data_IF_694410638829
#
_entry.id   IF_694410638829
#
_cell.length_a   1.000
_cell.length_b   1.000
_cell.length_c   1.000
_cell.angle_alpha   90.00
_cell.angle_beta   90.00
_cell.angle_gamma   90.00
#
_symmetry.space_group_name_H-M   'P 1'
#
loop_
_entity.id
_entity.type
_entity.pdbx_description
1 polymer ?
#
# COMPACT_ATOMS: atom_id res chain seq x y z
N UNK A 1 -20.73 -36.82 -68.29
CA UNK A 1 -21.31 -35.53 -67.54
C UNK A 1 -21.68 -36.37 -65.94
N UNK A 2 -20.91 -36.50 -65.03
CA UNK A 2 -21.98 -36.76 -63.92
C UNK A 2 -21.21 -36.21 -62.87
N UNK A 3 -22.39 -35.07 -62.02
CA UNK A 3 -22.20 -34.13 -61.28
C UNK A 3 -21.85 -35.01 -59.79
N UNK A 4 -21.38 -34.72 -59.41
CA UNK A 4 -20.86 -35.67 -57.30
C UNK A 4 -21.54 -34.25 -56.73
N UNK A 5 -22.50 -34.99 -56.37
CA UNK A 5 -22.52 -33.71 -54.62
C UNK A 5 -21.88 -34.63 -53.72
N UNK A 6 -21.62 -33.20 -53.19
CA UNK A 6 -20.59 -33.48 -51.79
C UNK A 6 -21.89 -32.81 -50.74
N UNK A 7 -22.40 -34.33 -50.07
CA UNK A 7 -23.18 -33.46 -48.45
C UNK A 7 -22.09 -33.78 -47.42
N UNK A 8 -22.14 -32.13 -47.15
CA UNK A 8 -21.70 -32.41 -45.63
C UNK A 8 -22.90 -31.93 -44.89
N UNK A 9 -22.26 -33.35 -44.01
CA UNK A 9 -23.45 -33.54 -42.73
C UNK A 9 -22.85 -33.04 -41.54
N UNK A 10 -23.75 -31.83 -41.12
CA UNK A 10 -23.47 -31.22 -39.94
C UNK A 10 -24.36 -31.90 -39.02
N UNK A 11 -23.45 -32.29 -38.04
CA UNK A 11 -23.38 -33.18 -37.03
C UNK A 11 -23.90 -31.31 -35.89
N UNK A 12 -24.93 -31.46 -35.53
CA UNK A 12 -25.51 -31.12 -34.38
C UNK A 12 -25.77 -31.93 -32.79
N UNK A 13 -24.22 -31.64 -32.31
CA UNK A 13 -24.39 -31.81 -30.78
C UNK A 13 -25.65 -31.03 -30.05
N UNK A 14 -26.61 -31.73 -30.31
CA UNK A 14 -27.90 -31.26 -28.40
C UNK A 14 -27.33 -31.89 -27.78
N UNK A 15 -27.14 -30.95 -26.97
CA UNK A 15 -26.83 -31.08 -25.21
C UNK A 15 -28.44 -31.57 -24.97
N UNK A 16 -28.59 -32.59 -24.43
CA UNK A 16 -29.41 -32.79 -23.98
C UNK A 16 -29.46 -32.13 -22.57
N UNK A 17 -30.54 -31.22 -21.92
CA UNK A 17 -30.26 -30.59 -20.60
C UNK A 17 -31.17 -31.84 -19.90
N UNK A 18 -30.45 -32.87 -19.45
CA UNK A 18 -30.81 -33.56 -18.45
C UNK A 18 -31.43 -32.33 -17.11
N UNK A 19 -32.67 -32.30 -16.92
CA UNK A 19 -32.96 -31.59 -15.86
C UNK A 19 -32.46 -32.99 -14.51
N UNK A 20 -31.52 -32.37 -13.91
CA UNK A 20 -31.50 -32.82 -12.54
C UNK A 20 -32.38 -32.62 -11.53
N UNK A 21 -32.97 -33.51 -10.73
CA UNK A 21 -34.31 -33.56 -9.56
C UNK A 21 -33.99 -32.71 -8.73
N UNK A 22 -34.59 -31.28 -8.49
CA UNK A 22 -34.13 -30.05 -7.44
C UNK A 22 -34.66 -30.90 -6.55
N UNK A 23 -33.09 -31.36 -5.98
CA UNK A 23 -33.02 -31.51 -4.34
C UNK A 23 -33.59 -30.32 -3.76
N UNK A 24 -34.63 -30.32 -2.85
CA UNK A 24 -34.81 -29.28 -2.81
C UNK A 24 -33.36 -28.42 -1.65
N UNK A 25 -32.68 -27.79 -1.84
CA UNK A 25 -31.65 -27.19 -1.02
C UNK A 25 -32.46 -26.53 0.44
N UNK A 26 -31.77 -27.85 1.25
CA UNK A 26 -32.39 -27.40 2.63
C UNK A 26 -30.66 -26.52 3.03
N UNK A 27 -32.39 -25.14 3.12
CA UNK A 27 -31.09 -23.70 3.60
C UNK A 27 -29.93 -24.39 4.81
N UNK A 28 -29.02 -24.33 4.67
CA UNK A 28 -27.83 -24.75 5.59
C UNK A 28 -28.17 -24.20 6.32
N UNK A 29 -28.34 -24.84 7.67
CA UNK A 29 -28.35 -24.06 9.25
C UNK A 29 -27.44 -23.69 9.26
N UNK A 30 -27.58 -21.95 9.32
CA UNK A 30 -25.83 -21.25 9.71
C UNK A 30 -26.10 -21.87 11.41
N UNK A 31 -25.24 -22.97 11.48
CA UNK A 31 -24.60 -23.04 12.83
C UNK A 31 -23.56 -21.61 12.86
N UNK A 32 -23.94 -21.46 14.27
CA UNK A 32 -23.34 -20.28 15.07
C UNK A 32 -21.86 -20.61 14.84
N UNK A 33 -21.44 -20.31 12.96
CA UNK A 33 -19.68 -20.57 13.23
C UNK A 33 -19.27 -19.21 13.95
N UNK A 34 -18.51 -19.49 14.71
CA UNK A 34 -18.05 -18.60 15.86
C UNK A 34 -17.24 -17.60 14.65
N UNK A 35 -17.88 -16.26 14.53
CA UNK A 35 -17.25 -15.52 13.38
C UNK A 35 -15.84 -15.33 13.27
N UNK A 36 -15.07 -15.54 12.36
CA UNK A 36 -13.77 -15.37 12.07
C UNK A 36 -13.66 -13.86 12.08
N UNK A 37 -14.66 -12.95 11.53
CA UNK A 37 -14.96 -11.59 11.31
C UNK A 37 -15.01 -10.82 12.80
N UNK A 38 -14.02 -9.56 13.04
CA UNK A 38 -14.02 -9.54 13.76
C UNK A 38 -15.26 -8.12 13.85
N UNK A 39 -16.26 -7.55 14.47
CA UNK A 39 -17.26 -7.02 14.82
C UNK A 39 -16.76 -5.26 14.41
N UNK A 40 -17.09 -4.92 13.59
CA UNK A 40 -17.02 -3.43 13.92
C UNK A 40 -17.70 -2.95 14.70
N UNK A 41 -17.12 -2.23 15.46
CA UNK A 41 -18.20 -1.18 16.76
C UNK A 41 -18.24 -0.04 15.70
N UNK A 42 -18.00 0.72 14.97
CA UNK A 42 -18.38 1.61 14.55
C UNK A 42 -19.35 1.63 12.55
N UNK A 43 -20.03 2.21 12.59
CA UNK A 43 -20.29 2.57 10.82
C UNK A 43 -19.22 3.49 10.43
N UNK A 44 -18.76 2.79 9.38
CA UNK A 44 -17.82 3.47 8.66
C UNK A 44 -17.75 4.81 7.60
N UNK A 45 -18.53 6.07 8.83
CA UNK A 45 -18.28 7.13 8.27
C UNK A 45 -17.64 7.80 9.01
N UNK A 46 -16.92 8.65 7.98
CA UNK A 46 -15.81 10.14 8.23
C UNK A 46 -16.32 10.75 9.27
N UNK A 47 -18.05 11.13 9.09
CA UNK A 47 -18.49 12.21 10.17
C UNK A 47 -19.11 12.05 11.29
N UNK A 48 -18.76 10.89 11.78
CA UNK A 48 -18.73 10.84 13.08
C UNK A 48 -17.33 10.95 13.61
N UNK A 49 -15.76 11.13 13.03
CA UNK A 49 -14.74 11.48 13.77
C UNK A 49 -15.23 12.54 13.91
N UNK A 50 -13.79 13.31 15.22
CA UNK A 50 -13.19 14.54 15.19
C UNK A 50 -13.05 15.32 14.14
N UNK A 51 -13.06 16.78 13.95
CA UNK A 51 -12.60 17.28 12.90
C UNK A 51 -10.98 17.94 12.79
N UNK A 52 -10.02 17.76 11.83
CA UNK A 52 -8.51 18.02 11.74
C UNK A 52 -8.80 19.58 12.74
N UNK A 53 -8.34 19.52 13.56
CA UNK A 53 -7.94 21.17 14.82
C UNK A 53 -6.27 21.14 14.36
N UNK A 54 -5.35 20.86 13.75
CA UNK A 54 -4.00 21.01 13.85
C UNK A 54 -3.54 21.02 12.68
N UNK A 55 -2.77 22.32 12.30
CA UNK A 55 -1.78 22.80 11.43
C UNK A 55 -0.85 21.84 11.31
N UNK A 56 -0.62 21.03 10.24
CA UNK A 56 0.78 20.72 9.78
C UNK A 56 0.76 21.04 8.26
N UNK A 57 2.69 21.49 8.86
CA UNK A 57 3.08 21.73 8.15
C UNK A 57 3.38 20.97 6.62
N UNK A 58 2.92 21.23 5.34
CA UNK A 58 3.79 20.63 4.54
C UNK A 58 4.98 20.79 3.51
N UNK A 59 5.55 20.14 3.24
CA UNK A 59 6.50 20.74 2.34
C UNK A 59 6.42 20.21 0.73
N UNK A 60 5.78 20.80 -0.38
CA UNK A 60 5.72 19.86 -1.55
C UNK A 60 6.66 19.86 -2.32
N UNK A 61 8.08 20.88 -1.71
CA UNK A 61 9.09 20.86 -2.33
C UNK A 61 10.04 19.41 -2.16
N UNK A 62 10.46 19.49 -0.50
CA UNK A 62 10.49 18.46 -0.47
C UNK A 62 9.87 17.02 -0.56
N UNK A 63 8.69 16.42 -1.09
CA UNK A 63 8.05 15.85 -1.22
C UNK A 63 8.57 15.45 -2.93
N UNK A 64 8.53 16.47 -3.72
CA UNK A 64 8.35 16.20 -5.29
C UNK A 64 10.16 16.40 -5.17
N UNK A 65 11.14 16.07 -4.22
CA UNK A 65 12.67 16.63 -4.09
C UNK A 65 12.90 14.55 -3.54
N UNK A 66 11.93 13.93 -2.79
CA UNK A 66 11.77 12.45 -2.68
C UNK A 66 11.63 11.79 -3.86
N UNK A 67 10.43 12.13 -4.26
CA UNK A 67 9.59 11.40 -5.41
C UNK A 67 10.48 11.89 -6.88
N UNK A 68 11.66 12.54 -7.10
CA UNK A 68 12.50 12.52 -8.06
C UNK A 68 13.81 11.76 -8.02
N UNK A 69 14.32 11.52 -6.54
CA UNK A 69 15.71 11.57 -5.98
C UNK A 69 16.25 10.23 -6.89
N UNK A 70 15.51 8.94 -7.49
CA UNK A 70 16.10 8.18 -7.98
C UNK A 70 16.68 8.66 -9.16
N UNK A 71 16.33 9.29 -10.06
CA UNK A 71 16.96 9.99 -11.03
C UNK A 71 18.12 11.21 -10.58
N UNK A 72 18.45 11.39 -9.35
CA UNK A 72 19.82 12.24 -8.87
C UNK A 72 20.39 11.24 -7.54
N UNK A 73 19.77 10.01 -8.25
CA UNK A 73 20.61 8.94 -7.33
C UNK A 73 21.17 7.75 -7.21
N UNK A 74 22.49 7.10 -7.11
CA UNK A 74 23.39 6.64 -8.13
C UNK A 74 23.83 4.89 -6.96
N UNK A 75 23.51 3.83 -7.63
CA UNK A 75 23.55 2.31 -7.03
C UNK A 75 24.85 2.10 -6.23
N UNK A 76 25.71 2.96 -6.79
CA UNK A 76 27.22 2.98 -6.36
C UNK A 76 27.31 2.71 -4.68
N UNK A 77 26.52 3.08 -4.03
CA UNK A 77 26.39 3.95 -2.79
C UNK A 77 25.28 2.69 -1.86
N UNK A 78 25.36 1.54 -2.64
CA UNK A 78 24.35 0.92 -1.99
C UNK A 78 25.40 -0.94 -1.30
N UNK A 79 25.12 -1.50 -0.89
CA UNK A 79 25.60 -2.77 -0.77
C UNK A 79 24.88 -3.74 -1.12
N UNK A 80 25.31 -4.76 -1.92
CA UNK A 80 24.57 -5.98 -3.14
C UNK A 80 23.48 -6.66 -1.60
N UNK A 81 24.13 -6.75 -0.52
CA UNK A 81 23.39 -7.57 0.44
C UNK A 81 22.28 -7.15 1.65
N UNK A 82 21.88 -5.70 1.05
CA UNK A 82 21.08 -4.70 1.69
C UNK A 82 20.17 -4.54 0.36
N UNK A 83 20.45 -4.40 -1.07
CA UNK A 83 19.76 -5.15 -1.58
C UNK A 83 18.76 -6.23 -2.31
N UNK A 84 19.47 -6.87 -1.92
CA UNK A 84 18.95 -8.75 -2.43
C UNK A 84 18.98 -9.51 -1.02
N UNK A 85 18.17 -8.59 0.09
CA UNK A 85 18.14 -9.29 1.42
C UNK A 85 17.17 -10.65 1.13
N UNK A 86 16.28 -10.47 0.24
CA UNK A 86 15.26 -11.57 0.48
C UNK A 86 15.81 -12.73 -0.55
N UNK A 87 16.54 -12.82 -0.78
CA UNK A 87 17.24 -14.27 -1.46
C UNK A 87 17.88 -15.20 -0.46
N UNK A 88 18.52 -14.99 0.33
CA UNK A 88 19.10 -15.65 1.59
C UNK A 88 17.51 -16.28 2.42
N UNK A 89 16.90 -15.12 3.13
CA UNK A 89 15.97 -15.05 3.74
C UNK A 89 14.78 -16.32 3.16
N UNK A 90 14.60 -16.34 1.63
CA UNK A 90 13.34 -17.07 1.23
C UNK A 90 14.28 -18.74 1.03
N UNK A 91 15.54 -18.82 0.69
CA UNK A 91 15.86 -20.36 0.61
C UNK A 91 15.82 -21.38 1.65
N UNK A 92 15.58 -20.99 2.48
CA UNK A 92 15.51 -21.68 4.06
C UNK A 92 13.53 -21.83 4.20
N UNK A 93 13.47 -21.32 3.82
CA UNK A 93 11.76 -21.37 4.61
C UNK A 93 10.72 -22.42 3.62
N UNK A 94 9.69 -22.68 4.03
CA UNK A 94 9.01 -23.41 3.21
C UNK A 94 7.65 -22.29 2.64
N UNK A 95 8.19 -22.34 1.79
CA UNK A 95 6.70 -20.97 1.14
C UNK A 95 5.88 -21.79 -0.05
N UNK A 96 5.05 -21.09 -0.82
CA UNK A 96 3.72 -22.10 -1.49
C UNK A 96 3.38 -20.89 -2.63
N UNK A 97 3.08 -21.75 -3.81
CA UNK A 97 2.02 -20.74 -4.90
C UNK A 97 0.99 -20.34 -4.12
N UNK A 98 -0.15 -19.69 -4.51
CA UNK A 98 -1.20 -19.43 -4.23
C UNK A 98 -2.65 -20.29 -4.39
N UNK A 99 -1.76 -21.75 -5.46
CA UNK A 99 -2.56 -22.86 -5.63
C UNK A 99 -2.42 -23.91 -4.17
N UNK A 100 -1.97 -23.12 -3.35
CA UNK A 100 -1.24 -24.35 -2.28
C UNK A 100 0.32 -25.21 -2.93
N UNK A 101 0.19 -24.94 -3.79
CA UNK A 101 1.93 -25.86 -3.95
C UNK A 101 3.27 -25.67 -3.66
N UNK A 102 3.83 -26.03 -2.96
CA UNK A 102 5.38 -26.00 -1.99
C UNK A 102 6.02 -25.52 -3.19
N UNK A 103 6.48 -24.29 -2.86
CA UNK A 103 7.55 -23.96 -4.09
C UNK A 103 8.98 -24.57 -4.04
N UNK A 104 9.44 -24.80 -4.91
CA UNK A 104 10.98 -26.41 -4.80
C UNK A 104 11.81 -25.15 -4.37
N UNK A 105 13.14 -25.48 -3.79
CA UNK A 105 14.04 -24.58 -3.83
C UNK A 105 14.74 -24.59 -5.40
N UNK A 106 14.84 -25.73 -6.53
CA UNK A 106 15.14 -25.16 -7.93
C UNK A 106 14.16 -24.16 -8.37
N UNK A 107 13.09 -23.92 -7.77
CA UNK A 107 12.55 -22.21 -8.93
C UNK A 107 13.15 -21.16 -7.66
N UNK A 108 13.15 -21.10 -6.90
CA UNK A 108 13.82 -19.72 -6.47
C UNK A 108 15.55 -20.18 -6.30
N UNK A 109 16.41 -21.03 -6.97
CA UNK A 109 17.74 -20.64 -7.73
C UNK A 109 17.80 -20.33 -8.91
N UNK A 110 16.16 -20.99 -9.85
CA UNK A 110 16.26 -20.38 -10.82
C UNK A 110 15.63 -18.50 -11.19
N UNK A 111 15.02 -17.95 -9.62
CA UNK A 111 14.97 -16.38 -10.09
C UNK A 111 16.02 -16.12 -9.32
N UNK A 112 16.44 -16.39 -8.02
CA UNK A 112 17.83 -15.83 -8.07
C UNK A 112 19.03 -15.66 -9.59
N UNK A 113 19.19 -17.06 -10.23
CA UNK A 113 19.84 -16.91 -11.27
C UNK A 113 19.22 -15.84 -12.13
N UNK A 114 18.03 -15.33 -12.77
CA UNK A 114 17.59 -14.60 -13.56
C UNK A 114 17.50 -13.43 -12.85
N UNK A 115 17.55 -12.71 -11.91
CA UNK A 115 17.49 -12.16 -10.68
C UNK A 115 19.17 -11.19 -11.44
N UNK A 116 19.83 -11.89 -12.08
CA UNK A 116 21.22 -11.18 -12.34
C UNK A 116 22.25 -10.19 -11.69
N UNK A 117 22.43 -10.69 -10.50
CA UNK A 117 22.79 -9.49 -9.69
C UNK A 117 24.19 -9.32 -10.02
N UNK A 118 24.83 -10.07 -10.56
CA UNK A 118 26.31 -9.91 -11.34
C UNK A 118 26.26 -8.11 -12.54
N UNK A 119 25.13 -8.07 -12.88
CA UNK A 119 25.44 -7.10 -13.62
C UNK A 119 24.82 -5.90 -12.68
N UNK A 120 24.68 -5.70 -11.34
CA UNK A 120 24.58 -4.66 -10.67
C UNK A 120 25.48 -3.62 -11.08
N UNK A 121 24.38 -2.25 -11.13
CA UNK A 121 24.86 -1.32 -11.57
C UNK A 121 25.67 -0.57 -12.87
N UNK A 122 25.51 -1.98 -14.22
CA UNK A 122 25.53 -2.08 -15.39
C UNK A 122 24.92 -0.59 -16.63
N UNK A 123 23.51 -0.33 -15.65
CA UNK A 123 23.12 0.46 -16.73
C UNK A 123 22.84 1.59 -16.17
N UNK A 124 22.58 1.90 -15.09
CA UNK A 124 22.56 3.20 -14.32
C UNK A 124 21.53 3.44 -15.07
N UNK A 125 20.18 3.60 -15.95
CA UNK A 125 18.97 4.58 -16.78
C UNK A 125 18.35 5.00 -15.94
N UNK A 126 18.33 6.14 -16.36
CA UNK A 126 17.25 7.26 -15.96
C UNK A 126 15.61 6.32 -16.45
N UNK A 127 14.51 6.13 -15.78
CA UNK A 127 13.10 5.62 -16.42
C UNK A 127 12.39 5.99 -15.97
N UNK A 128 10.88 6.24 -16.45
CA UNK A 128 9.59 6.75 -15.96
C UNK A 128 8.75 5.08 -16.09
N UNK A 129 7.87 5.11 -14.89
CA UNK A 129 7.17 4.10 -14.52
C UNK A 129 6.13 4.46 -15.60
N UNK A 130 5.55 3.93 -16.55
CA UNK A 130 3.86 4.00 -17.33
C UNK A 130 3.00 3.56 -17.14
N UNK A 131 2.84 2.48 -16.47
CA UNK A 131 1.56 1.64 -15.72
C UNK A 131 1.63 1.01 -14.73
N UNK A 132 0.47 1.57 -13.68
CA UNK A 132 1.10 1.18 -12.63
C UNK A 132 1.26 -0.44 -12.18
N UNK A 133 2.44 -0.34 -11.18
CA UNK A 133 3.27 -1.64 -11.37
C UNK A 133 3.69 -2.23 -9.72
N UNK A 134 3.52 -3.17 -9.24
CA UNK A 134 4.39 -3.68 -8.57
C UNK A 134 5.60 -4.03 -8.18
N UNK A 135 6.22 -3.40 -7.27
CA UNK A 135 7.54 -3.70 -7.20
C UNK A 135 8.47 -5.01 -6.15
N UNK A 136 8.44 -5.67 -6.73
CA UNK A 136 8.72 -7.07 -6.30
C UNK A 136 10.28 -7.75 -6.09
N UNK A 137 10.42 -8.31 -4.75
CA UNK A 137 11.77 -9.15 -4.54
C UNK A 137 12.25 -9.97 -5.55
N UNK A 138 11.91 -10.73 -6.44
CA UNK A 138 12.18 -11.38 -7.46
C UNK A 138 11.86 -10.83 -8.90
N UNK A 139 12.46 -11.36 -10.15
CA UNK A 139 11.85 -11.23 -11.00
C UNK A 139 10.58 -11.80 -11.64
N UNK A 140 9.81 -11.70 -11.06
CA UNK A 140 8.52 -12.48 -11.07
C UNK A 140 7.59 -12.13 -11.04
N UNK A 141 6.34 -12.21 -11.26
CA UNK A 141 4.67 -12.08 -11.30
C UNK A 141 3.89 -13.15 -10.07
N UNK A 142 4.24 -14.16 -10.03
CA UNK A 142 3.93 -15.62 -8.67
C UNK A 142 4.08 -14.69 -7.56
N UNK A 143 2.93 -14.80 -6.74
CA UNK A 143 3.10 -14.86 -5.39
C UNK A 143 3.63 -15.48 -4.60
N UNK A 144 4.12 -15.62 -3.74
CA UNK A 144 5.09 -15.93 -2.75
C UNK A 144 4.43 -16.19 -1.37
N UNK A 145 3.85 -16.93 -0.92
CA UNK A 145 2.82 -17.77 0.28
C UNK A 145 3.63 -17.90 1.42
N UNK A 146 4.26 -18.09 2.91
CA UNK A 146 4.58 -18.36 3.72
C UNK A 146 4.08 -19.80 4.04
N UNK A 147 2.53 -19.78 4.05
CA UNK A 147 1.70 -20.93 4.70
C UNK A 147 -0.22 -20.54 4.46
N UNK A 148 -0.44 -20.87 3.10
CA UNK A 148 -1.65 -20.86 2.74
C UNK A 148 -2.86 -21.29 3.38
N UNK A 149 -2.33 -21.92 4.52
CA UNK A 149 -3.42 -22.54 5.47
C UNK A 149 -3.64 -22.61 6.70
N UNK A 150 -2.82 -21.34 7.15
CA UNK A 150 -2.86 -20.58 8.04
C UNK A 150 -3.56 -18.95 7.97
N UNK A 151 -4.26 -18.09 8.57
CA UNK A 151 -4.84 -17.35 8.88
C UNK A 151 -3.44 -15.99 8.39
N UNK A 152 -3.66 -15.34 7.84
CA UNK A 152 -2.30 -14.06 8.28
C UNK A 152 -1.13 -14.37 7.57
N UNK A 153 -0.57 -16.20 6.40
CA UNK A 153 0.26 -16.57 6.09
C UNK A 153 0.21 -16.83 4.29
N UNK A 154 -1.56 -16.78 4.34
CA UNK A 154 -1.75 -16.89 3.13
C UNK A 154 -2.55 -15.79 1.90
N UNK A 155 -3.07 -15.49 1.15
CA UNK A 155 -3.26 -14.15 0.70
C UNK A 155 -4.17 -13.32 1.56
N UNK A 156 -3.75 -12.39 1.52
CA UNK A 156 -2.88 -11.44 0.46
C UNK A 156 -2.03 -11.21 0.87
N UNK A 157 -1.32 -12.29 1.66
CA UNK A 157 0.70 -12.09 1.72
C UNK A 157 1.49 -12.51 0.98
N UNK A 158 1.67 -11.59 -0.03
CA UNK A 158 2.50 -11.38 -1.20
C UNK A 158 4.22 -11.41 -0.76
N UNK A 159 5.00 -12.17 -0.20
CA UNK A 159 6.45 -12.02 0.54
C UNK A 159 7.11 -11.77 -0.92
N UNK A 160 7.08 -11.44 -1.82
CA UNK A 160 7.66 -11.20 -3.07
C UNK A 160 7.13 -10.12 -3.45
N UNK A 161 5.88 -8.98 -2.65
CA UNK A 161 5.72 -7.65 -3.12
C UNK A 161 6.16 -6.85 -2.19
N UNK A 162 6.71 -5.23 -2.15
CA UNK A 162 7.23 -5.13 -1.28
C UNK A 162 6.46 -3.52 -1.59
N UNK A 163 5.35 -3.06 -2.98
CA UNK A 163 5.38 -1.68 -2.61
C UNK A 163 4.47 -1.34 -4.25
N UNK A 164 3.72 -0.37 -4.35
CA UNK A 164 2.96 -0.18 -5.60
C UNK A 164 3.76 1.15 -6.49
N UNK A 165 4.53 0.56 -7.20
CA UNK A 165 4.46 2.22 -8.20
C UNK A 165 3.84 2.70 -9.25
N UNK A 166 3.37 3.61 -9.05
CA UNK A 166 2.12 4.37 -9.88
C UNK A 166 2.84 4.75 -11.46
N UNK A 167 1.78 5.19 -12.30
CA UNK A 167 2.38 5.58 -13.50
C UNK A 167 2.94 6.77 -13.49
N UNK A 168 3.69 7.21 -13.77
CA UNK A 168 4.56 8.94 -13.41
C UNK A 168 5.56 8.71 -12.65
N UNK A 169 5.61 7.36 -11.96
CA UNK A 169 7.10 7.10 -10.86
C UNK A 169 7.89 7.10 -11.36
N UNK A 170 9.07 7.92 -11.04
CA UNK A 170 10.32 8.25 -11.30
C UNK A 170 10.86 7.01 -10.68
N UNK A 171 11.70 6.03 -11.65
CA UNK A 171 13.25 5.29 -11.13
C UNK A 171 14.61 5.18 -11.81
N UNK A 172 15.45 4.76 -11.45
CA UNK A 172 16.66 4.47 -11.38
C UNK A 172 16.94 2.88 -11.81
N UNK A 173 17.02 2.50 -13.25
CA UNK A 173 17.04 1.17 -13.60
C UNK A 173 18.70 0.72 -13.47
N UNK A 174 18.93 -0.02 -12.50
CA UNK A 174 20.60 -0.55 -12.35
C UNK A 174 20.62 -1.62 -13.38
N UNK A 175 19.89 -2.64 -13.63
CA UNK A 175 20.25 -3.61 -14.93
C UNK A 175 18.62 -4.75 -14.92
N UNK A 176 18.97 -5.16 -15.98
CA UNK A 176 18.33 -6.31 -16.38
C UNK A 176 18.22 -7.80 -15.77
N UNK A 177 17.32 -8.43 -15.31
CA UNK A 177 16.98 -9.83 -15.66
C UNK A 177 17.95 -10.80 -16.63
N UNK A 178 18.37 -11.70 -16.39
CA UNK A 178 19.26 -13.01 -17.65
C UNK A 178 18.04 -12.65 -18.62
N UNK A 179 16.56 -13.13 -18.63
CA UNK A 179 15.57 -13.46 -19.17
C UNK A 179 14.94 -11.55 -20.17
N UNK A 180 15.28 -10.46 -19.57
CA UNK A 180 15.11 -9.30 -19.66
C UNK A 180 13.77 -8.72 -20.05
N UNK A 181 12.51 -9.38 -19.19
CA UNK A 181 11.45 -9.40 -18.60
C UNK A 181 11.41 -8.57 -17.57
N UNK A 182 12.65 -8.34 -16.72
CA UNK A 182 12.45 -7.51 -15.73
C UNK A 182 13.03 -6.39 -15.49
N UNK A 183 13.64 -5.22 -14.86
CA UNK A 183 14.54 -4.59 -14.30
C UNK A 183 14.45 -4.21 -12.69
N UNK A 184 16.07 -4.14 -12.79
CA UNK A 184 16.20 -4.06 -11.10
C UNK A 184 15.65 -2.54 -10.99
N UNK A 185 15.31 -1.91 -10.36
CA UNK A 185 15.21 -0.17 -10.09
C UNK A 185 15.45 -0.05 -8.48
N UNK A 186 15.65 1.08 -8.51
CA UNK A 186 15.34 2.39 -7.40
C UNK A 186 14.40 2.92 -7.48
N UNK A 187 13.57 3.27 -6.42
CA UNK A 187 12.66 4.09 -6.56
C UNK A 187 12.13 4.85 -4.97
N UNK A 188 11.27 6.06 -4.85
CA UNK A 188 11.32 6.60 -3.64
C UNK A 188 10.70 5.03 -2.83
N UNK A 189 10.07 4.66 -2.85
CA UNK A 189 9.52 3.24 -2.41
C UNK A 189 10.50 2.47 -1.75
N UNK A 190 11.47 2.26 -2.21
CA UNK A 190 13.01 1.49 -2.56
C UNK A 190 13.28 -0.01 -3.18
N UNK A 191 13.97 -0.69 -3.44
CA UNK A 191 14.62 -1.14 -4.65
C UNK A 191 13.89 -2.55 -4.66
N UNK A 192 13.40 -3.34 -6.25
CA UNK A 192 13.45 -4.35 -6.74
C UNK A 192 12.66 -4.65 -8.21
N UNK A 193 12.58 -5.10 -8.35
CA UNK A 193 12.39 -5.55 -9.90
C UNK A 193 10.54 -5.06 -10.73
N UNK A 194 10.50 -4.60 -11.48
CA UNK A 194 9.48 -4.53 -12.46
C UNK A 194 9.58 -5.01 -13.55
N UNK A 195 8.52 -5.00 -14.45
CA UNK A 195 8.89 -5.91 -15.46
C UNK A 195 9.15 -4.53 -16.34
N UNK A 196 10.03 -4.82 -17.52
CA UNK A 196 10.43 -3.67 -18.17
C UNK A 196 9.59 -3.06 -19.41
N UNK A 197 8.25 -4.10 -19.62
CA UNK A 197 7.37 -3.00 -20.87
C UNK A 197 6.75 -2.01 -19.96
N UNK A 198 6.75 -2.11 -18.64
CA UNK A 198 6.01 -0.74 -17.83
C UNK A 198 7.65 0.23 -17.35
N UNK A 199 8.16 0.65 -18.04
CA UNK A 199 9.31 1.52 -18.17
C UNK A 199 9.82 2.03 -19.37
N UNK A 200 9.62 3.15 -19.23
CA UNK A 200 10.14 3.94 -20.51
C UNK A 200 11.42 4.79 -20.00
N UNK A 201 12.78 4.85 -21.19
CA UNK A 201 13.55 5.21 -20.48
C UNK A 201 13.74 7.02 -20.63
N UNK A 202 14.09 7.59 -19.90
CA UNK A 202 14.39 8.82 -20.12
C UNK A 202 15.93 9.42 -19.77
N UNK A 203 16.66 10.49 -21.02
CA UNK A 203 17.62 10.83 -20.85
C UNK A 203 17.70 11.88 -19.66
N UNK A 204 18.79 12.87 -19.62
CA UNK A 204 18.82 14.08 -18.83
C UNK A 204 17.99 15.23 -19.10
N UNK A 205 17.48 15.13 -20.13
CA UNK A 205 16.90 16.66 -20.99
C UNK A 205 15.53 15.87 -21.17
N UNK A 206 14.67 14.83 -20.87
CA UNK A 206 13.79 14.56 -20.73
C UNK A 206 13.30 14.43 -19.23
N UNK A 207 14.19 13.71 -18.07
CA UNK A 207 14.10 14.11 -17.21
C UNK A 207 13.36 15.51 -16.54
N UNK A 208 14.93 16.41 -17.10
CA UNK A 208 14.42 18.22 -16.47
C UNK A 208 13.13 18.63 -17.09
N UNK A 209 12.87 18.33 -18.20
CA UNK A 209 11.43 18.80 -18.53
C UNK A 209 10.36 18.37 -17.73
N UNK A 210 10.42 16.71 -17.31
CA UNK A 210 9.21 16.32 -16.13
C UNK A 210 9.47 16.47 -15.69
N UNK A 211 10.55 17.30 -14.63
CA UNK A 211 10.59 17.45 -12.94
C UNK A 211 10.05 19.31 -13.14
N UNK A 212 9.95 19.54 -14.10
CA UNK A 212 9.30 21.43 -14.31
C UNK A 212 8.30 21.47 -14.45
N UNK A 213 7.01 20.12 -15.22
CA UNK A 213 5.76 19.90 -15.07
C UNK A 213 5.20 20.63 -13.68
N UNK A 214 3.94 20.94 -14.15
CA UNK A 214 2.87 20.96 -13.15
C UNK A 214 2.58 19.20 -13.19
N UNK A 215 1.97 19.22 -11.46
CA UNK A 215 1.51 18.01 -11.46
C UNK A 215 -0.09 18.37 -10.53
N UNK A 216 -0.80 16.96 -11.00
CA UNK A 216 -2.30 16.84 -10.16
C UNK A 216 -1.77 15.77 -9.37
N UNK A 217 -3.02 15.25 -8.76
CA UNK A 217 -3.42 14.50 -7.62
C UNK A 217 -5.08 13.94 -7.66
N UNK A 218 -5.15 12.67 -7.72
CA UNK A 218 -6.63 12.00 -8.26
C UNK A 218 -7.11 12.56 -6.46
N UNK A 219 -8.76 12.67 -7.08
CA UNK A 219 -9.74 12.86 -6.03
C UNK A 219 -10.36 11.44 -5.79
N UNK A 220 -10.56 10.34 -6.99
CA UNK A 220 -10.71 9.26 -6.96
C UNK A 220 -10.23 8.23 -7.38
N UNK A 221 -10.22 7.05 -6.58
CA UNK A 221 -9.36 6.03 -6.78
C UNK A 221 -10.19 4.72 -7.69
N UNK A 222 -9.30 4.73 -8.62
CA UNK A 222 -9.40 3.03 -9.44
C UNK A 222 -10.35 3.81 -10.69
N UNK A 223 -10.17 5.04 -11.23
CA UNK A 223 -10.87 5.57 -12.24
C UNK A 223 -10.08 5.54 -13.18
N UNK A 224 -10.53 4.50 -14.42
CA UNK A 224 -9.86 4.46 -15.38
C UNK A 224 -9.48 5.31 -17.17
N UNK A 225 -8.15 5.99 -16.59
CA UNK A 225 -7.33 7.09 -17.63
C UNK A 225 -7.26 6.08 -18.92
N UNK A 226 -8.37 6.72 -20.29
CA UNK A 226 -7.88 6.43 -21.29
C UNK A 226 -7.00 7.69 -22.19
N UNK A 227 -6.26 7.16 -23.12
CA UNK A 227 -4.91 7.70 -23.98
C UNK A 227 -5.82 8.35 -25.05
N UNK A 228 -4.98 9.03 -25.84
CA UNK A 228 -5.43 10.40 -27.11
C UNK A 228 -6.48 8.86 -27.96
N UNK A 229 -6.19 7.88 -28.10
CA UNK A 229 -6.67 6.66 -29.17
C UNK A 229 -7.95 6.25 -28.31
N UNK A 230 -8.36 6.80 -27.20
CA UNK A 230 -9.23 6.19 -26.55
C UNK A 230 -8.64 4.37 -25.86
N UNK A 231 -8.07 4.42 -25.53
CA UNK A 231 -7.56 2.98 -24.89
C UNK A 231 -7.42 3.29 -23.74
N UNK A 232 -7.63 2.07 -23.09
CA UNK A 232 -6.59 2.35 -21.42
C UNK A 232 -5.73 2.25 -21.42
N UNK A 233 -5.17 2.99 -20.41
CA UNK A 233 -3.72 3.61 -19.88
C UNK A 233 -3.34 3.38 -18.94
N UNK A 234 -3.90 3.84 -17.91
CA UNK A 234 -3.77 3.52 -16.25
C UNK A 234 -5.31 3.49 -15.56
N UNK A 235 -5.12 2.96 -14.06
CA UNK A 235 -6.13 3.71 -13.27
C UNK A 235 -5.91 4.71 -12.38
N UNK A 236 -6.39 5.73 -11.77
CA UNK A 236 -6.13 6.56 -10.66
C UNK A 236 -6.04 5.84 -9.80
N UNK A 237 -4.85 6.40 -9.03
CA UNK A 237 -4.39 5.78 -7.36
C UNK A 237 -4.24 6.85 -6.65
N UNK A 238 -5.11 7.23 -5.13
CA UNK A 238 -4.67 8.16 -4.06
C UNK A 238 -3.39 8.07 -3.91
N UNK A 239 -2.71 9.38 -3.95
CA UNK A 239 -1.36 9.23 -3.42
C UNK A 239 -0.21 9.33 -4.91
N UNK A 240 -0.50 9.17 -5.93
CA UNK A 240 -0.24 9.11 -6.73
C UNK A 240 0.02 10.59 -7.49
N UNK A 241 1.29 11.03 -8.39
CA UNK A 241 1.30 12.59 -9.23
C UNK A 241 1.42 12.15 -10.61
N UNK A 242 0.36 12.56 -11.15
CA UNK A 242 0.09 12.65 -12.79
C UNK A 242 0.55 13.90 -13.01
N UNK A 243 1.65 14.57 -13.99
CA UNK A 243 2.26 15.52 -14.80
C UNK A 243 0.89 16.39 -16.13
N UNK A 244 0.93 17.54 -16.36
CA UNK A 244 0.06 17.99 -17.13
C UNK A 244 0.94 19.07 -17.40
N UNK A 245 0.75 19.71 -18.67
CA UNK A 245 1.26 20.90 -19.56
C UNK A 245 0.22 21.59 -19.93
N UNK A 246 -0.67 21.46 -19.58
CA UNK A 246 -2.09 22.41 -20.21
C UNK A 246 -3.56 21.81 -19.32
N UNK A 247 -3.88 23.22 -19.44
CA UNK A 247 -5.17 22.69 -18.44
C UNK A 247 -6.67 23.72 -19.28
N UNK A 248 -7.84 23.55 -19.12
CA UNK A 248 -9.25 23.66 -19.29
C UNK A 248 -9.83 24.22 -18.52
N UNK A 249 -11.14 24.35 -18.28
CA UNK A 249 -12.34 24.61 -17.26
C UNK A 249 -12.56 23.59 -16.44
N UNK A 250 -12.36 21.84 -17.87
CA UNK A 250 -12.78 20.75 -17.49
C UNK A 250 -11.85 19.95 -16.87
N UNK A 251 -10.92 19.89 -17.50
CA UNK A 251 -9.83 18.97 -17.89
C UNK A 251 -8.09 19.15 -17.83
N UNK A 252 -7.55 18.64 -16.96
CA UNK A 252 -6.01 18.66 -17.16
C UNK A 252 -5.95 17.54 -18.37
N UNK A 253 -4.31 18.15 -19.24
CA UNK A 253 -4.04 17.49 -20.45
C UNK A 253 -2.40 17.22 -19.71
N UNK A 254 -2.38 15.75 -19.82
CA UNK A 254 -0.96 15.37 -19.54
C UNK A 254 -0.02 14.08 -20.83
N UNK A 255 1.00 13.95 -20.12
CA UNK A 255 1.80 12.67 -20.46
C UNK A 255 2.57 12.22 -20.00
N UNK A 256 2.42 10.47 -19.85
CA UNK A 256 3.32 9.87 -19.33
C UNK A 256 4.01 8.94 -20.32
N UNK A 257 5.17 8.87 -20.52
CA UNK A 257 5.98 8.79 -21.30
C UNK A 257 5.63 9.19 -22.76
N UNK A 258 5.57 8.25 -24.02
CA UNK A 258 5.11 8.69 -25.19
C UNK A 258 3.32 9.35 -24.99
N UNK A 259 2.58 8.53 -24.38
CA UNK A 259 1.61 8.36 -23.95
C UNK A 259 1.00 9.89 -24.08
N UNK A 260 -0.15 10.50 -24.50
CA UNK A 260 -1.05 11.60 -24.02
C UNK A 260 -2.43 10.83 -23.23
N UNK A 261 -2.90 11.72 -22.02
CA UNK A 261 -4.03 11.67 -21.39
C UNK A 261 -4.83 13.01 -21.35
N UNK A 262 -5.90 12.82 -21.02
CA UNK A 262 -6.75 13.88 -20.10
C UNK A 262 -7.28 13.20 -19.18
N UNK A 263 -7.34 14.02 -17.87
CA UNK A 263 -8.31 13.90 -16.64
C UNK A 263 -9.19 14.64 -16.05
N UNK A 264 -10.68 14.61 -16.26
CA UNK A 264 -11.15 15.67 -15.59
C UNK A 264 -11.12 16.02 -14.09
N UNK A 265 -11.30 17.10 -14.15
CA UNK A 265 -11.02 17.93 -12.62
C UNK A 265 -11.98 17.84 -11.63
N UNK A 266 -13.22 17.03 -12.22
CA UNK A 266 -14.10 16.06 -11.15
C UNK A 266 -13.25 15.43 -10.59
N UNK A 267 -12.35 14.66 -10.92
CA UNK A 267 -11.47 13.05 -10.16
C UNK A 267 -10.23 13.96 -10.05
N UNK A 268 -9.87 14.73 -10.44
CA UNK A 268 -8.07 15.17 -9.84
C UNK A 268 -8.27 17.05 -9.66
N UNK A 269 -7.02 17.26 -8.83
CA UNK A 269 -7.10 18.91 -8.66
C UNK A 269 -5.52 18.69 -8.68
N UNK A 270 -5.07 20.19 -8.68
CA UNK A 270 -3.91 20.94 -8.96
C UNK A 270 -3.13 20.22 -7.47
N UNK A 271 -1.83 19.63 -7.62
CA UNK A 271 -0.96 19.48 -6.31
C UNK A 271 0.36 20.87 -6.16
N UNK A 272 -0.08 20.82 -4.77
CA UNK A 272 -0.31 19.79 -3.72
C UNK A 272 -2.11 20.10 -3.15
N UNK A 273 -2.56 19.14 -2.78
CA UNK A 273 -4.11 20.05 -1.99
C UNK A 273 -4.10 20.60 -0.68
N UNK A 274 -4.69 21.36 -0.45
CA UNK A 274 -4.79 22.13 0.62
C UNK A 274 -5.06 21.03 1.78
N UNK A 275 -4.07 21.31 3.04
CA UNK A 275 -4.04 20.12 4.18
C UNK A 275 -4.99 20.93 4.94
N UNK A 276 -6.33 20.67 4.95
CA UNK A 276 -7.43 20.50 5.78
C UNK A 276 -8.67 19.64 5.75
N UNK A 277 -9.63 19.42 6.81
CA UNK A 277 -10.07 18.51 7.34
C UNK A 277 -11.72 17.76 6.03
N UNK A 278 -11.68 18.71 5.15
CA UNK A 278 -12.56 17.91 3.97
C UNK A 278 -11.67 18.04 3.08
N UNK A 279 -10.21 18.04 3.04
CA UNK A 279 -9.33 17.40 1.64
C UNK A 279 -9.30 16.16 2.36
N UNK A 280 -8.41 16.16 3.21
CA UNK A 280 -8.07 15.14 3.91
C UNK A 280 -9.36 13.45 4.77
N UNK A 281 -10.27 14.06 4.55
CA UNK A 281 -11.27 13.02 5.25
C UNK A 281 -11.56 12.52 3.52
N UNK A 282 -11.98 13.36 2.68
CA UNK A 282 -12.19 13.24 1.25
C UNK A 282 -10.97 12.12 0.94
N UNK A 283 -9.85 12.33 1.06
CA UNK A 283 -8.80 11.67 0.51
C UNK A 283 -8.72 10.09 1.06
N UNK A 284 -9.38 10.38 2.72
CA UNK A 284 -9.73 9.22 3.34
C UNK A 284 -10.78 8.17 2.86
N UNK A 285 -11.86 9.00 2.69
CA UNK A 285 -13.34 7.88 2.10
C UNK A 285 -12.85 7.56 0.69
N UNK A 286 -11.69 8.08 -0.11
CA UNK A 286 -12.04 6.83 -1.19
C UNK A 286 -11.17 5.65 -1.25
N UNK A 287 -10.74 5.59 0.16
CA UNK A 287 -9.80 4.30 0.63
C UNK A 287 -9.86 3.47 1.83
N UNK A 288 -11.50 3.78 2.48
CA UNK A 288 -12.01 3.28 3.32
C UNK A 288 -12.70 2.20 2.90
N UNK A 289 -13.16 1.42 3.50
CA UNK A 289 -13.17 -0.19 3.21
C UNK A 289 -12.47 -1.00 2.39
N UNK A 290 -11.83 -0.48 1.34
CA UNK A 290 -10.59 -0.85 0.25
C UNK A 290 -10.32 -2.12 1.08
N UNK A 291 -10.10 -3.31 0.51
CA UNK A 291 -9.22 -4.89 0.34
C UNK A 291 -7.93 -4.32 1.80
N UNK A 292 -7.79 -4.95 2.23
CA UNK A 292 -6.56 -5.03 2.55
C UNK A 292 -5.44 -5.88 1.89
N UNK A 293 -4.44 -5.06 1.05
CA UNK A 293 -2.95 -5.79 0.63
C UNK A 293 -1.46 -5.73 0.68
N UNK A 294 -0.74 -6.66 1.40
CA UNK A 294 0.37 -6.85 1.77
C UNK A 294 1.18 -6.35 0.50
N UNK A 295 2.32 -5.71 0.83
CA UNK A 295 3.54 -5.06 0.20
C UNK A 295 2.75 -4.67 -1.43
N UNK A 296 1.25 -4.11 -1.05
CA UNK A 296 0.64 -3.29 -2.67
C UNK A 296 0.33 -4.77 -3.38
N UNK A 297 0.00 -5.70 -2.70
CA UNK A 297 -0.53 -6.72 -3.35
C UNK A 297 -2.07 -6.35 -4.12
N UNK A 298 -2.20 -7.18 -5.44
CA UNK A 298 -3.11 -6.41 -6.20
C UNK A 298 -3.57 -5.10 -5.88
N UNK A 299 -2.65 -4.52 -6.63
CA UNK A 299 -2.67 -2.73 -6.23
C UNK A 299 -3.55 -2.14 -5.07
N UNK A 300 -3.74 -2.91 -4.11
CA UNK A 300 -4.51 -2.62 -2.58
C UNK A 300 -3.08 -1.81 -1.92
N UNK A 301 -3.70 -1.88 -0.16
CA UNK A 301 -2.80 -1.17 0.72
C UNK A 301 -2.48 -2.01 1.88
N UNK A 302 -1.06 -1.98 2.42
CA UNK A 302 -1.14 -2.23 4.02
C UNK A 302 -0.79 -1.34 4.55
N UNK A 303 -1.03 -0.99 5.88
CA UNK A 303 -1.01 -0.17 6.68
C UNK A 303 -0.14 0.67 6.17
N UNK A 304 1.24 0.88 6.03
CA UNK A 304 1.62 2.03 5.64
C UNK A 304 1.98 2.51 4.30
N UNK A 305 1.53 1.57 3.70
CA UNK A 305 1.02 2.16 1.81
C UNK A 305 0.20 3.02 1.80
N UNK A 306 -0.95 2.88 2.96
CA UNK A 306 -2.59 3.39 3.03
C UNK A 306 -2.23 4.94 3.55
N UNK A 307 -1.31 4.93 4.60
CA UNK A 307 -0.76 6.47 5.34
C UNK A 307 0.04 6.94 4.71
N UNK A 308 1.07 6.15 3.97
CA UNK A 308 1.62 7.26 3.08
C UNK A 308 0.53 7.84 1.61
N UNK A 309 0.08 6.81 1.25
CA UNK A 309 -1.10 7.67 0.27
C UNK A 309 -1.65 8.30 0.55
N UNK A 310 -2.26 8.63 1.71
CA UNK A 310 -3.28 9.59 2.39
C UNK A 310 -2.43 10.72 2.43
N UNK A 311 -1.59 10.64 2.87
CA UNK A 311 -0.48 12.42 3.24
C UNK A 311 -0.07 12.66 1.53
N UNK A 312 0.22 11.77 0.46
CA UNK A 312 0.80 12.58 -0.54
C UNK A 312 0.10 13.41 -1.28
N UNK A 313 -0.74 12.97 -1.50
CA UNK A 313 -1.40 14.28 -1.63
C UNK A 313 -1.19 16.14 -1.58
N UNK A 314 -1.01 16.19 -0.22
CA UNK A 314 -0.81 17.47 0.75
C UNK A 314 0.63 17.72 0.51
N UNK A 315 1.60 16.82 -0.06
CA UNK A 315 3.02 16.91 -0.01
C UNK A 315 3.80 16.93 1.37
N UNK A 316 3.13 15.52 2.09
CA UNK A 316 3.64 15.30 2.93
C UNK A 316 4.66 14.22 2.84
N UNK A 317 5.70 13.92 3.05
CA UNK A 317 6.60 12.23 2.46
C UNK A 317 6.32 11.45 4.09
N UNK A 318 5.92 10.40 3.53
CA UNK A 318 5.96 9.13 4.48
C UNK A 318 6.81 7.99 3.93
N UNK A 319 7.96 7.53 4.29
CA UNK A 319 8.42 6.62 4.28
C UNK A 319 7.52 4.92 3.77
N UNK A 320 8.40 4.19 3.07
CA UNK A 320 7.43 3.12 2.82
C UNK A 320 7.07 1.93 3.81
N UNK A 321 7.77 1.69 5.02
CA UNK A 321 7.48 1.02 5.70
C UNK A 321 7.37 1.55 7.49
N UNK A 322 6.54 0.80 7.91
CA UNK A 322 5.71 0.92 9.05
C UNK A 322 7.02 1.54 10.52
N UNK A 323 7.92 1.27 10.50
CA UNK A 323 9.09 1.67 11.76
C UNK A 323 9.62 2.66 11.18
N UNK A 324 10.07 2.66 9.47
CA UNK A 324 10.50 4.18 8.87
C UNK A 324 9.52 5.44 8.90
N UNK A 325 8.35 5.33 9.30
CA UNK A 325 7.25 6.18 9.21
C UNK A 325 7.24 6.50 10.60
N UNK A 326 7.40 5.62 11.99
CA UNK A 326 7.40 6.20 13.30
C UNK A 326 8.84 6.95 13.63
N UNK A 327 9.88 6.72 12.88
CA UNK A 327 11.56 7.44 13.42
C UNK A 327 11.43 8.30 12.25
N UNK A 328 10.81 9.05 11.72
CA UNK A 328 10.66 9.74 10.54
C UNK A 328 10.30 11.49 10.95
N UNK A 329 9.70 10.98 12.52
CA UNK A 329 8.86 12.11 13.15
C UNK A 329 9.78 12.05 14.57
N UNK A 330 8.89 12.69 15.16
CA UNK A 330 9.49 13.62 16.65
C UNK A 330 8.53 12.41 17.05
N UNK A 331 8.89 10.68 17.70
CA UNK A 331 8.49 9.74 18.29
C UNK A 331 8.93 9.82 20.16
N UNK A 332 7.94 8.93 20.88
CA UNK A 332 8.09 8.71 21.72
C UNK A 332 7.48 6.90 22.44
N UNK A 333 8.64 6.58 23.29
CA UNK A 333 8.42 5.17 23.34
C UNK A 333 7.16 5.26 24.60
N UNK A 334 6.51 4.65 24.54
CA UNK A 334 5.30 4.17 25.63
C UNK A 334 5.25 2.93 25.88
N UNK A 335 5.94 1.75 25.73
CA UNK A 335 5.91 0.38 26.04
C UNK A 335 5.68 0.37 27.59
N UNK A 336 6.56 0.90 28.26
CA UNK A 336 6.74 0.55 29.51
C UNK A 336 4.59 0.85 30.17
N UNK A 337 4.04 2.06 29.28
CA UNK A 337 2.45 2.34 30.05
C UNK A 337 1.84 1.14 29.95
N UNK A 338 0.62 1.08 30.94
CA UNK A 338 -0.40 0.03 30.90
C UNK A 338 -1.29 0.66 30.35
N UNK A 339 -2.17 0.07 30.13
CA UNK A 339 -3.73 0.59 28.82
C UNK A 339 -4.23 2.12 29.64
N UNK A 340 -4.63 2.00 30.55
CA UNK A 340 -5.20 3.10 31.21
C UNK A 340 -4.68 4.35 30.80
N UNK A 341 -3.31 4.25 31.34
CA UNK A 341 -1.99 5.84 31.23
C UNK A 341 -1.71 5.40 29.58
N UNK A 342 -1.86 4.21 28.83
CA UNK A 342 -2.38 5.20 27.47
C UNK A 342 -3.15 5.68 26.89
N UNK A 343 -4.30 5.34 27.44
CA UNK A 343 -5.61 6.26 26.81
C UNK A 343 -5.93 7.75 27.57
N UNK A 344 -4.81 7.89 28.90
CA UNK A 344 -4.71 9.07 29.40
C UNK A 344 -4.12 10.34 28.54
N UNK A 345 -2.81 9.17 28.80
CA UNK A 345 -1.81 9.89 26.98
C UNK A 345 -2.17 9.97 25.90
N UNK A 346 -3.23 9.66 25.24
CA UNK A 346 -3.98 9.26 23.81
C UNK A 346 -4.98 10.45 24.18
N UNK A 347 -5.91 10.67 24.96
CA UNK A 347 -6.60 11.50 25.13
C UNK A 347 -5.87 13.05 25.48
N UNK A 348 -4.96 13.06 26.47
CA UNK A 348 -4.14 14.57 26.37
C UNK A 348 -3.29 15.13 25.64
N UNK A 349 -2.41 14.44 24.83
CA UNK A 349 -1.23 14.66 24.01
C UNK A 349 -1.78 13.91 22.67
N UNK A 350 -2.56 13.38 21.91
CA UNK A 350 -2.42 12.89 20.51
C UNK A 350 -3.50 13.27 20.16
N UNK A 351 -3.37 14.05 18.93
CA UNK A 351 -3.87 15.51 17.90
C UNK A 351 -4.61 13.84 16.63
N UNK A 352 -5.79 14.57 16.67
CA UNK A 352 -6.39 13.80 15.80
C UNK A 352 -5.86 13.79 14.17
N UNK A 353 -5.30 12.58 13.14
CA UNK A 353 -5.08 13.10 12.41
C UNK A 353 -3.41 13.64 11.79
N UNK A 354 -3.07 14.05 13.28
CA UNK A 354 -1.27 14.35 12.88
C UNK A 354 -0.57 13.52 14.16
N UNK A 355 -1.16 12.33 14.47
CA UNK A 355 0.09 11.65 15.55
C UNK A 355 -0.42 9.91 15.31
N UNK A 356 1.08 9.37 14.70
CA UNK A 356 0.69 8.18 14.27
C UNK A 356 1.14 7.07 15.48
N UNK A 357 0.32 5.97 15.96
CA UNK A 357 0.32 5.03 16.52
C UNK A 357 1.04 4.17 15.93
N UNK A 358 2.31 3.32 16.71
CA UNK A 358 2.89 2.57 16.05
C UNK A 358 3.13 1.36 17.17
N UNK A 359 2.96 0.18 16.81
CA UNK A 359 3.09 -1.30 17.20
C UNK A 359 4.29 -1.71 16.46
N UNK A 360 4.94 -3.55 16.81
CA UNK A 360 5.51 -3.84 16.17
C UNK A 360 5.16 -4.51 14.86
N UNK A 361 5.33 -3.97 13.25
CA UNK A 361 4.74 -4.54 12.12
C UNK A 361 3.71 -3.97 11.79
N UNK A 362 3.07 -2.80 12.37
CA UNK A 362 1.54 -2.05 12.18
C UNK A 362 1.77 -0.91 12.74
N UNK A 363 1.32 0.22 11.52
CA UNK A 363 0.98 1.57 12.01
C UNK A 363 -0.41 2.15 11.88
N UNK A 364 -0.88 3.10 12.77
CA UNK A 364 -2.38 3.55 12.57
C UNK A 364 -1.84 5.00 12.93
N UNK A 365 -3.08 6.07 12.34
CA UNK A 365 -3.39 7.46 12.18
C UNK A 365 -4.26 7.28 13.17
N UNK A 366 -4.32 8.22 14.65
CA UNK A 366 -5.08 8.44 15.28
C UNK A 366 -5.99 9.53 14.71
N UNK A 367 -7.10 8.76 15.25
CA UNK A 367 -8.47 9.70 14.96
C UNK A 367 -9.45 9.95 15.57
N UNK A 368 -8.89 10.35 16.93
CA UNK A 368 -9.79 11.15 18.13
C UNK A 368 -10.42 9.96 18.95
N UNK A 369 -10.95 10.45 19.83
CA UNK A 369 -12.41 9.59 20.35
C UNK A 369 -13.41 9.50 20.13
N UNK A 370 -13.95 8.31 20.10
CA UNK A 370 -15.51 8.61 19.76
C UNK A 370 -16.48 7.57 20.51
N UNK A 371 -17.65 7.76 21.30
CA UNK A 371 -17.97 7.00 22.20
C UNK A 371 -17.30 6.74 23.46
N UNK A 372 -16.20 7.94 23.94
CA UNK A 372 -15.42 7.15 24.51
C UNK A 372 -13.71 6.41 24.99
N UNK A 373 -13.72 6.15 23.08
CA UNK A 373 -13.30 5.39 22.83
C UNK A 373 -12.12 5.82 21.81
N UNK A 374 -10.93 5.58 22.06
CA UNK A 374 -9.59 6.35 21.14
C UNK A 374 -9.47 5.40 19.91
N UNK A 375 -9.98 6.16 19.24
CA UNK A 375 -9.77 5.77 17.91
C UNK A 375 -8.91 5.50 16.75
N UNK A 376 -8.61 4.79 16.17
CA UNK A 376 -7.54 4.37 14.97
C UNK A 376 -7.69 4.48 13.65
N UNK A 377 -7.35 5.41 12.42
CA UNK A 377 -7.79 4.73 11.39
C UNK A 377 -6.84 4.11 10.55
N UNK A 378 -6.89 2.94 10.16
CA UNK A 378 -5.58 1.81 9.65
C UNK A 378 -6.26 1.02 8.23
N UNK A 379 -5.05 0.60 7.54
CA UNK A 379 -5.38 -0.90 6.50
C UNK A 379 -5.02 -1.83 7.65
N UNK A 380 -5.41 -2.75 7.94
CA UNK A 380 -5.48 -4.24 8.62
C UNK A 380 -5.95 -5.17 8.15
N UNK A 381 -5.13 -6.48 8.46
CA UNK A 381 -5.63 -7.77 7.67
C UNK A 381 -6.68 -8.32 9.35
N UNK A 382 -5.87 -7.97 10.14
CA UNK A 382 -6.87 -8.94 11.45
C UNK A 382 -6.23 -8.60 12.57
N UNK A 383 -7.15 -9.22 13.64
CA UNK A 383 -6.22 -9.24 15.50
C UNK A 383 -5.27 -10.73 15.16
N UNK A 384 -5.03 -10.98 16.18
CA UNK A 384 -4.33 -12.13 17.01
C UNK A 384 -5.05 -12.59 17.54
N UNK A 385 -5.23 -13.56 17.68
CA UNK A 385 -6.41 -14.80 18.69
C UNK A 385 -5.73 -15.42 19.01
N UNK A 386 -4.84 -16.55 18.47
CA UNK A 386 -3.53 -16.99 18.71
C UNK A 386 -2.48 -17.44 17.68
N UNK A 387 -1.71 -18.55 17.94
CA UNK A 387 -0.39 -18.26 16.96
C UNK A 387 -0.65 -18.44 15.58
N UNK A 388 -1.96 -19.49 15.40
CA UNK A 388 -2.55 -19.94 13.80
C UNK A 388 -3.55 -18.68 13.72
N UNK A 389 -4.51 -18.52 13.97
CA UNK A 389 -5.74 -17.61 14.14
C UNK A 389 -5.99 -16.25 14.45
N UNK A 390 -6.39 -15.55 13.22
CA UNK A 390 -6.71 -14.12 13.36
C UNK A 390 -8.17 -14.22 13.44
N UNK A 391 -8.86 -12.60 14.03
CA UNK A 391 -10.17 -11.74 14.20
C UNK A 391 -9.48 -11.28 12.73
N UNK A 392 -10.71 -11.34 11.32
CA UNK A 392 -10.20 -10.77 10.37
C UNK A 392 -11.08 -9.56 10.11
N UNK A 393 -10.37 -8.41 9.65
CA UNK A 393 -10.86 -7.13 9.56
C UNK A 393 -10.74 -7.30 7.94
N UNK A 394 -9.69 -7.37 7.23
CA UNK A 394 -9.13 -7.75 5.68
C UNK A 394 -9.68 -6.22 5.10
N UNK A 395 -9.66 -5.22 6.04
CA UNK A 395 -9.74 -3.78 4.93
C UNK A 395 -9.26 -2.41 5.68
N UNK A 396 -9.37 -1.48 5.27
CA UNK A 396 -8.64 -0.16 5.50
C UNK A 396 -10.43 0.55 5.89
N UNK A 397 -9.90 0.48 7.76
CA UNK A 397 -11.06 0.74 8.33
C UNK A 397 -10.62 1.89 9.66
N UNK A 398 -11.69 2.75 10.09
CA UNK A 398 -11.34 3.40 11.66
C UNK A 398 -12.02 2.20 12.66
N UNK A 399 -11.31 1.89 14.11
CA UNK A 399 -11.80 1.06 14.69
C UNK A 399 -11.03 1.49 16.55
N UNK A 400 -11.79 1.10 17.55
CA UNK A 400 -11.23 1.75 18.70
C UNK A 400 -10.26 0.91 18.82
N UNK A 401 -9.31 1.10 19.84
CA UNK A 401 -7.52 0.67 19.76
C UNK A 401 -8.38 -0.39 20.70
N UNK A 402 -9.45 -0.89 21.29
CA UNK A 402 -10.02 -1.76 21.69
C UNK A 402 -10.91 -3.06 21.02
N UNK A 403 -10.60 -2.71 19.86
CA UNK A 403 -11.64 -3.55 18.93
C UNK A 403 -11.23 -4.82 19.16
N UNK A 404 -11.78 -6.29 19.47
CA UNK A 404 -12.40 -7.09 19.29
C UNK A 404 -11.93 -7.88 21.05
N UNK A 405 -12.03 -6.76 22.32
CA UNK A 405 -12.04 -6.85 23.63
C UNK A 405 -12.67 -8.02 24.40
N UNK A 406 -13.91 -8.22 23.57
CA UNK A 406 -13.76 -9.46 24.11
C UNK A 406 -13.90 -10.71 23.30
N UNK A 407 -13.07 -11.18 22.28
CA UNK A 407 -13.15 -12.26 21.35
C UNK A 407 -11.73 -12.54 21.65
N UNK A 408 -10.32 -11.35 21.61
CA UNK A 408 -9.05 -11.63 21.81
C UNK A 408 -8.48 -11.68 23.06
N UNK A 409 -7.26 -12.27 23.36
CA UNK A 409 -6.69 -12.16 24.09
C UNK A 409 -5.95 -10.60 24.32
N UNK A 410 -6.27 -10.18 25.93
CA UNK A 410 -6.01 -8.27 26.06
C UNK A 410 -4.94 -8.06 25.71
N UNK A 411 -3.52 -8.98 26.07
CA UNK A 411 -2.42 -8.64 25.62
C UNK A 411 -2.18 -8.41 24.08
N UNK A 412 -3.38 -8.86 22.97
CA UNK A 412 -3.54 -9.08 21.75
C UNK A 412 -4.36 -7.86 20.91
N UNK A 413 -4.92 -6.73 22.36
CA UNK A 413 -5.07 -6.06 22.07
C UNK A 413 -4.06 -4.85 21.04
N UNK A 414 -5.23 -3.66 20.43
CA UNK A 414 -3.95 -2.79 19.45
C UNK A 414 -3.54 -1.58 20.54
N UNK A 415 -4.23 -1.58 21.61
CA UNK A 415 -3.90 -0.44 22.84
C UNK A 415 -2.93 -1.11 23.30
N UNK A 416 -3.10 -2.50 23.53
CA UNK A 416 -1.96 -3.23 24.67
C UNK A 416 -0.53 -2.81 23.97
N UNK A 417 -0.60 -3.61 22.24
CA UNK A 417 0.82 -3.46 21.40
C UNK A 417 1.22 -2.39 21.56
N UNK A 418 0.76 -0.84 21.57
CA UNK A 418 1.04 0.28 21.15
C UNK A 418 2.32 1.32 22.05
N UNK A 419 3.03 0.83 21.09
CA UNK A 419 4.69 0.94 21.60
C UNK A 419 5.12 2.43 21.02
N UNK A 420 4.72 3.17 20.58
CA UNK A 420 5.11 4.21 20.32
C UNK A 420 4.34 5.63 19.81
N UNK A 421 3.97 6.95 19.64
CA UNK A 421 3.69 7.42 19.39
C UNK A 421 4.31 8.89 18.39
N UNK A 422 3.78 9.11 17.53
CA UNK A 422 5.27 9.79 16.07
C UNK A 422 4.07 11.02 15.70
N UNK A 423 4.59 11.92 16.22
CA UNK A 423 3.89 13.63 15.89
C UNK A 423 4.15 13.96 14.71
N UNK A 424 3.05 14.17 13.48
CA UNK A 424 3.54 14.92 12.22
C UNK A 424 4.33 16.43 12.44
N UNK A 425 4.08 16.98 13.59
CA UNK A 425 4.20 18.10 14.35
C UNK A 425 4.07 18.70 15.76
N UNK A 426 5.03 18.52 16.29
CA UNK A 426 5.27 19.38 17.78
C UNK A 426 5.96 20.36 18.28
N UNK A 427 5.70 21.37 18.45
CA UNK A 427 6.46 22.61 19.29
C UNK A 427 7.24 22.14 20.07
N UNK A 428 8.20 23.02 20.36
CA UNK A 428 9.29 22.44 21.80
C UNK A 428 8.44 22.80 22.73
N UNK A 429 7.36 23.31 23.21
CA UNK A 429 6.68 23.62 24.39
C UNK A 429 6.14 22.09 24.57
N UNK A 430 5.33 21.93 23.85
CA UNK A 430 4.83 20.40 23.87
C UNK A 430 5.13 19.17 23.46
N UNK A 431 6.58 19.45 23.34
CA UNK A 431 7.59 18.03 23.65
C UNK A 431 8.25 18.03 24.89
N UNK A 432 8.75 19.12 25.60
CA UNK A 432 9.13 19.33 26.85
C UNK A 432 7.61 18.84 27.38
N UNK A 433 6.40 19.26 27.69
CA UNK A 433 5.34 18.61 28.45
C UNK A 433 5.14 17.45 28.58
N UNK A 434 5.14 16.57 27.20
CA UNK A 434 4.51 15.15 27.27
C UNK A 434 6.10 14.56 27.51
N UNK A 435 7.76 14.94 27.22
CA UNK A 435 8.70 14.33 27.69
C UNK A 435 8.63 14.63 29.50
N UNK A 436 8.13 15.38 29.80
CA UNK A 436 7.76 15.98 31.41
C UNK A 436 6.85 14.27 32.32
N UNK A 437 5.61 14.53 31.87
CA UNK A 437 4.70 13.47 31.90
C UNK A 437 5.47 11.91 31.57
N UNK A 438 6.08 11.84 30.75
CA UNK A 438 6.26 10.39 30.38
C UNK A 438 7.69 10.03 31.21
N UNK A 439 8.25 11.20 31.61
CA UNK A 439 9.42 10.92 33.10
C UNK A 439 8.97 10.37 34.36
N UNK A 440 7.74 11.24 34.66
CA UNK A 440 6.94 10.49 36.19
C UNK A 440 6.53 9.37 35.77
N UNK A 441 5.82 8.59 34.86
CA UNK A 441 4.98 7.42 34.26
C UNK A 441 6.38 6.53 34.82
N UNK A 442 7.55 6.76 34.16
CA UNK A 442 8.24 5.49 33.73
C UNK A 442 9.04 4.90 35.21
N UNK A 443 9.17 3.66 35.25
CA UNK A 443 9.46 3.09 36.40
C UNK A 443 10.67 3.20 36.53
N UNK A 444 11.51 3.30 38.01
CA UNK A 444 12.82 3.58 38.45
C UNK A 444 13.91 2.20 37.71
N UNK A 445 14.95 3.00 37.51
CA UNK A 445 15.78 2.19 36.75
C UNK A 445 16.33 0.78 37.97
#
# INVERSE_FOLDING_TARGET
MRYILCFVAFLFMACSTHKAPQKSLEKPILQTTNSFYANLEFEQNLSMLPTLNSTIKTNPHKYKASFFAPWHSNFKQFKKVNLFWSFSGYKSGNYYFFNKQKIPLSWFNTQIKNANTKALNSLNQKALVVQNSILKNFPTQKAILKNPFLQGEGIPFDYASDSVLNAGSAVLISHLSLDKRYAFVMSESGFGFVERKNLELFDDKRTKIYESLNFITPLKEKMPILDERGQFFFETRIGALYPYYKQDKNYYYGKIGARKYKISKKIASSFPLKFDDTHLKHQISQLLTRPYGWGGYDFERDCSLFLRDIFAPFGLYLPRNSLAQNKSFKNFDISFLNNEEKKELLKRFAKPYATLLYMKGHIMLYAGELDDKSVALHSIWGLRLDEKQRLLIGQSVFTSLEIGKNQIPKENLLLSKLSHLSFLELNDYEVLELSSYLSKLKPPL
#
